data_IF_828529022679
#
_entry.id   IF_828529022679
#
_cell.length_a   1.000
_cell.length_b   1.000
_cell.length_c   1.000
_cell.angle_alpha   90.00
_cell.angle_beta   90.00
_cell.angle_gamma   90.00
#
_symmetry.space_group_name_H-M   'P 1'
#
loop_
_entity.id
_entity.type
_entity.pdbx_description
1 polymer ?
#
# COMPACT_ATOMS: atom_id res chain seq x y z
N UNK A 1 -9.87 2.60 -6.88
CA UNK A 1 -9.43 4.22 -7.27
C UNK A 1 -11.08 3.92 -7.79
N UNK A 2 -11.70 5.45 -7.66
CA UNK A 2 -13.16 6.13 -7.93
C UNK A 2 -13.05 6.93 -8.76
N UNK A 3 -13.51 6.64 -10.45
CA UNK A 3 -13.08 8.06 -11.10
C UNK A 3 -12.73 7.63 -12.11
N UNK A 4 -13.01 8.23 -13.71
CA UNK A 4 -12.53 8.25 -15.12
C UNK A 4 -11.18 8.21 -15.07
N UNK A 5 -9.98 8.55 -14.02
CA UNK A 5 -8.58 8.88 -13.92
C UNK A 5 -8.37 7.03 -13.79
N UNK A 6 -9.05 6.28 -13.93
CA UNK A 6 -8.39 4.64 -13.62
C UNK A 6 -8.45 3.98 -15.30
N UNK A 7 -8.41 4.66 -16.45
CA UNK A 7 -8.54 3.75 -17.83
C UNK A 7 -7.38 3.57 -17.83
N UNK A 8 -5.99 4.43 -17.48
CA UNK A 8 -4.57 4.18 -18.20
C UNK A 8 -4.29 3.54 -17.67
N UNK A 9 -4.04 2.68 -16.90
CA UNK A 9 -3.00 2.22 -15.90
C UNK A 9 -2.80 0.26 -16.31
N UNK A 10 -1.81 0.25 -17.48
CA UNK A 10 -1.54 -1.45 -17.63
C UNK A 10 -0.76 -2.34 -16.50
N UNK A 11 -1.07 -3.39 -16.55
CA UNK A 11 -0.19 -4.56 -16.30
C UNK A 11 1.47 -4.26 -16.89
N UNK A 12 2.63 -3.52 -15.60
CA UNK A 12 3.86 -3.44 -16.24
C UNK A 12 3.87 -1.87 -16.19
N UNK A 13 3.36 -0.95 -15.67
CA UNK A 13 3.27 0.12 -15.68
C UNK A 13 4.21 0.48 -14.56
N UNK A 14 4.78 1.46 -14.19
CA UNK A 14 5.92 2.36 -13.11
C UNK A 14 5.07 2.91 -12.70
N UNK A 15 3.86 3.68 -11.49
CA UNK A 15 3.06 4.17 -11.07
C UNK A 15 3.87 5.13 -10.13
N UNK A 16 3.61 6.30 -10.02
CA UNK A 16 4.41 7.22 -8.71
C UNK A 16 2.84 7.67 -7.97
N UNK A 17 2.61 7.50 -6.57
CA UNK A 17 1.38 7.53 -5.94
C UNK A 17 1.81 8.58 -5.05
N UNK A 18 1.61 10.31 -5.09
CA UNK A 18 1.65 11.06 -4.35
C UNK A 18 0.70 11.52 -3.32
N UNK A 19 0.96 11.91 -1.96
CA UNK A 19 0.07 11.86 -0.65
C UNK A 19 -0.77 10.79 -0.88
N UNK A 20 -0.61 9.61 -0.50
CA UNK A 20 -0.99 8.25 -0.63
C UNK A 20 -1.57 8.37 0.78
N UNK A 21 -2.66 7.40 1.10
CA UNK A 21 -3.08 6.95 2.25
C UNK A 21 -3.51 5.34 2.32
N UNK A 22 -2.72 5.08 3.57
CA UNK A 22 -3.21 3.82 3.68
C UNK A 22 -4.41 3.47 4.46
N UNK A 23 -5.45 2.41 4.13
CA UNK A 23 -6.49 2.29 5.15
C UNK A 23 -6.61 0.99 5.23
N UNK A 24 -7.47 0.12 6.42
CA UNK A 24 -7.80 -0.63 6.93
C UNK A 24 -9.14 -1.00 6.63
N UNK A 25 -9.24 -2.13 5.57
CA UNK A 25 -10.73 -2.89 5.40
C UNK A 25 -10.97 -4.05 5.67
N UNK A 26 -11.62 -4.86 5.90
CA UNK A 26 -11.86 -6.05 6.14
C UNK A 26 -10.50 -6.89 6.79
N UNK A 27 -9.59 -6.22 7.41
CA UNK A 27 -8.45 -6.50 8.22
C UNK A 27 -7.47 -6.91 6.66
N UNK A 28 -7.91 -5.98 5.29
CA UNK A 28 -6.52 -5.55 4.59
C UNK A 28 -6.12 -4.52 4.56
N UNK A 29 -5.03 -4.38 4.42
CA UNK A 29 -4.23 -3.16 3.88
C UNK A 29 -4.65 -2.43 2.62
N UNK A 30 -5.16 -1.51 2.55
CA UNK A 30 -5.23 -0.85 1.52
C UNK A 30 -4.56 0.94 1.29
N UNK A 31 -3.50 0.24 0.01
CA UNK A 31 -3.10 2.16 -0.22
C UNK A 31 -4.13 2.52 -1.49
N UNK A 32 -3.97 4.48 -1.31
CA UNK A 32 -4.77 4.72 -2.20
C UNK A 32 -4.79 6.31 -2.09
N UNK A 33 -4.65 6.91 -3.44
CA UNK A 33 -4.58 8.33 -3.47
C UNK A 33 -5.75 8.96 -2.47
N UNK A 34 -5.01 10.38 -1.54
CA UNK A 34 -5.79 10.82 -0.98
C UNK A 34 -6.68 11.74 -1.40
N UNK A 35 -7.77 12.70 -1.29
CA UNK A 35 -8.39 13.50 -1.50
C UNK A 35 -7.74 14.84 -2.82
N UNK A 36 -6.59 14.96 -2.54
CA UNK A 36 -5.11 16.18 -3.00
C UNK A 36 -4.02 14.96 -3.44
N UNK A 37 -4.25 13.62 -3.23
CA UNK A 37 -3.26 12.70 -3.99
C UNK A 37 -2.99 12.84 -5.48
N UNK A 38 -2.04 12.08 -6.29
CA UNK A 38 -2.44 12.17 -7.52
C UNK A 38 -1.58 10.70 -7.91
N UNK A 39 -2.09 10.33 -8.85
CA UNK A 39 -1.48 9.06 -9.73
C UNK A 39 -0.65 9.01 -11.13
N UNK A 40 0.19 8.78 -11.20
CA UNK A 40 0.80 9.13 -12.31
C UNK A 40 1.57 7.88 -12.91
N UNK A 41 1.61 7.44 -14.49
CA UNK A 41 2.73 7.01 -14.80
C UNK A 41 4.28 7.15 -15.32
N UNK A 42 5.23 6.68 -14.25
CA UNK A 42 6.30 7.17 -14.25
C UNK A 42 7.69 6.65 -15.32
N UNK A 43 6.85 5.43 -15.31
CA UNK A 43 7.66 4.02 -16.62
C UNK A 43 7.22 3.17 -16.70
N UNK A 44 7.90 2.04 -17.59
CA UNK A 44 7.39 0.58 -17.66
C UNK A 44 8.23 -0.04 -17.65
N UNK A 45 8.51 -1.45 -17.15
CA UNK A 45 8.69 -2.42 -17.06
C UNK A 45 10.16 -2.96 -16.24
N UNK A 46 11.06 -1.55 -16.33
CA UNK A 46 12.23 -1.69 -15.77
C UNK A 46 12.35 -1.77 -13.84
N UNK A 47 11.21 -2.23 -13.42
CA UNK A 47 11.51 -2.05 -11.88
C UNK A 47 11.36 -3.41 -11.68
N UNK A 48 12.27 -3.55 -10.59
CA UNK A 48 12.44 -5.01 -9.66
C UNK A 48 11.61 -5.03 -8.39
N UNK A 49 11.16 -5.90 -8.04
CA UNK A 49 9.89 -6.28 -7.28
C UNK A 49 10.02 -7.63 -6.06
N UNK A 50 9.36 -7.64 -5.23
CA UNK A 50 8.92 -8.52 -4.40
C UNK A 50 7.75 -8.68 -4.20
N UNK A 51 6.88 -9.45 -4.38
CA UNK A 51 5.49 -10.08 -4.12
C UNK A 51 5.12 -10.41 -2.63
N UNK A 52 6.39 -11.26 -1.89
CA UNK A 52 6.00 -11.59 -0.86
C UNK A 52 7.43 -10.82 0.42
N UNK A 53 6.92 -10.36 1.41
CA UNK A 53 5.50 -10.84 1.57
C UNK A 53 4.32 -9.53 1.44
N UNK A 54 3.05 -10.59 1.06
CA UNK A 54 2.03 -9.45 0.55
C UNK A 54 1.19 -8.33 1.61
N UNK A 55 1.71 -7.44 1.89
CA UNK A 55 1.73 -6.51 2.75
C UNK A 55 -0.20 -6.11 3.01
N UNK A 56 -0.68 -6.51 1.90
CA UNK A 56 -2.37 -6.15 2.52
C UNK A 56 -2.90 -7.61 3.10
N UNK A 57 -1.77 -8.55 3.37
CA UNK A 57 -2.39 -9.85 3.82
C UNK A 57 -1.89 -10.32 5.30
N UNK A 58 -0.81 -9.29 5.44
CA UNK A 58 -0.05 -9.11 6.85
C UNK A 58 -1.23 -8.64 8.18
N UNK A 59 -0.87 -9.47 9.34
CA UNK A 59 -1.98 -9.08 10.41
C UNK A 59 -1.04 -8.01 10.48
N UNK A 60 -1.80 -6.50 10.89
CA UNK A 60 -1.22 -6.09 11.50
C UNK A 60 -1.95 -5.60 12.83
N UNK A 61 -0.98 -5.46 14.08
CA UNK A 61 -1.69 -5.01 15.68
C UNK A 61 -0.52 -4.15 16.51
N UNK A 62 -1.59 -2.96 17.15
CA UNK A 62 -0.84 -2.27 17.79
C UNK A 62 0.02 -2.61 18.53
N UNK A 63 1.22 -1.72 18.34
CA UNK A 63 2.79 -1.81 19.21
C UNK A 63 2.27 -1.84 20.48
N UNK A 64 3.00 -2.08 21.16
CA UNK A 64 3.07 -3.04 22.51
C UNK A 64 3.30 -1.30 23.23
N UNK A 65 4.39 -0.69 22.99
CA UNK A 65 4.73 0.28 23.57
C UNK A 65 3.96 1.44 23.01
N UNK A 66 3.24 2.09 21.75
CA UNK A 66 2.47 3.00 21.14
C UNK A 66 1.28 2.32 20.31
N UNK A 67 -0.06 2.00 21.54
CA UNK A 67 -1.17 1.24 21.10
C UNK A 67 -1.79 2.57 19.43
N UNK A 68 -1.38 3.61 19.48
CA UNK A 68 -1.83 4.34 18.34
C UNK A 68 -1.39 3.64 16.96
N UNK A 69 0.18 3.11 17.21
CA UNK A 69 0.46 2.72 16.18
C UNK A 69 0.53 1.21 15.83
N UNK A 70 -0.01 0.69 14.63
CA UNK A 70 -0.33 -0.76 13.89
C UNK A 70 1.36 -1.03 13.62
N UNK A 71 1.48 -1.91 13.49
CA UNK A 71 2.89 -2.81 13.48
C UNK A 71 2.78 -4.38 12.70
N UNK A 72 3.42 -4.68 11.96
CA UNK A 72 3.18 -6.54 11.26
C UNK A 72 3.56 -6.98 12.76
N UNK A 73 2.66 -8.02 12.48
CA UNK A 73 2.49 -9.11 13.87
C UNK A 73 4.07 -10.12 13.70
N UNK A 74 4.38 -10.19 12.80
CA UNK A 74 5.75 -10.72 12.40
C UNK A 74 6.70 -10.00 13.01
N UNK A 75 7.16 -8.34 13.18
CA UNK A 75 7.81 -8.27 13.71
C UNK A 75 7.86 -8.29 15.55
N UNK A 76 6.89 -8.75 15.48
CA UNK A 76 6.60 -8.80 17.28
C UNK A 76 6.78 -10.61 17.61
N UNK A 77 6.64 -11.19 16.57
CA UNK A 77 7.70 -12.80 17.03
C UNK A 77 9.02 -13.01 17.52
N UNK A 78 9.96 -12.08 16.77
CA UNK A 78 11.09 -12.01 16.74
C UNK A 78 11.65 -11.87 18.42
N UNK A 79 11.42 -12.67 19.12
CA UNK A 79 12.03 -12.79 20.26
C UNK A 79 12.88 -14.39 20.88
#
# INVERSE_FOLDING_TARGET
>A
MWGAECEPFQPGDIIRISKGIFSRHKNKLLLRAGKRGSVEKVGEFTMLFVESPNMSEMRYVPDTNQPSKLVPQSQLTKS
#
